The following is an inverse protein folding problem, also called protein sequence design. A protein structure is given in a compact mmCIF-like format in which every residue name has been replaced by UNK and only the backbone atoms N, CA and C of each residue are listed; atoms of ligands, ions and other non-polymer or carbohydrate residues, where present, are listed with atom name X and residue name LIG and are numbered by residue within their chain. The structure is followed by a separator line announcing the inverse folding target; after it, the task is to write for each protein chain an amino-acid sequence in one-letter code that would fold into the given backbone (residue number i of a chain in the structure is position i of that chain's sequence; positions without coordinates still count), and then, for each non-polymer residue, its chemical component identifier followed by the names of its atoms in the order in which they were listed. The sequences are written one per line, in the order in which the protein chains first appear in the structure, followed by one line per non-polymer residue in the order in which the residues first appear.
data_IF_843261651855
#
_entry.id   IF_843261651855
#
_cell.length_a   1.000
_cell.length_b   1.000
_cell.length_c   1.000
_cell.angle_alpha   90.00
_cell.angle_beta   90.00
_cell.angle_gamma   90.00
#
_symmetry.space_group_name_H-M   'P 1'
#
loop_
_entity.id
_entity.type
_entity.pdbx_description
1 polymer ?
#
# COMPACT_ATOMS: atom_id res chain seq x y z
N UNK A 1 -24.77 -39.35 -10.82
CA UNK A 1 -23.33 -40.23 -11.06
C UNK A 1 -22.08 -39.45 -11.72
N UNK A 2 -21.00 -39.95 -11.31
CA UNK A 2 -19.73 -38.86 -11.47
C UNK A 2 -19.37 -39.28 -13.14
N UNK A 3 -18.35 -38.06 -13.56
CA UNK A 3 -17.64 -38.03 -14.72
C UNK A 3 -17.17 -36.57 -14.80
N UNK A 4 -15.70 -36.83 -14.80
CA UNK A 4 -14.56 -35.46 -14.39
C UNK A 4 -14.10 -36.13 -16.10
N UNK A 5 -14.06 -35.21 -17.01
CA UNK A 5 -13.11 -34.81 -17.90
C UNK A 5 -13.07 -33.42 -18.61
N UNK A 6 -11.91 -32.55 -17.72
CA UNK A 6 -10.09 -31.97 -18.27
C UNK A 6 -9.89 -32.41 -19.87
N UNK A 7 -9.47 -31.23 -19.88
CA UNK A 7 -8.76 -30.95 -21.74
C UNK A 7 -9.99 -30.69 -22.37
N UNK A 8 -10.17 -29.53 -22.91
CA UNK A 8 -8.54 -28.87 -24.03
C UNK A 8 -8.44 -27.48 -23.72
N UNK A 9 -7.56 -26.71 -23.19
CA UNK A 9 -7.03 -25.88 -23.11
C UNK A 9 -6.37 -25.22 -24.74
N UNK A 10 -7.61 -24.73 -25.38
CA UNK A 10 -7.29 -24.23 -26.72
C UNK A 10 -6.11 -23.38 -26.63
N UNK A 11 -5.07 -23.29 -27.83
CA UNK A 11 -3.64 -22.72 -27.75
C UNK A 11 -3.94 -21.16 -27.74
N UNK A 12 -3.21 -20.65 -26.85
CA UNK A 12 -2.78 -19.50 -27.24
C UNK A 12 -1.05 -19.34 -27.58
N UNK A 13 -0.70 -19.71 -28.69
CA UNK A 13 1.16 -19.21 -28.85
C UNK A 13 2.01 -18.30 -28.01
N UNK A 14 3.07 -19.26 -27.43
CA UNK A 14 4.05 -18.20 -26.75
C UNK A 14 4.53 -17.55 -28.04
N UNK A 15 4.86 -16.11 -27.93
CA UNK A 15 5.99 -15.35 -28.80
C UNK A 15 6.79 -15.49 -28.46
N UNK A 16 8.03 -16.09 -29.26
CA UNK A 16 9.55 -15.74 -28.32
C UNK A 16 9.79 -14.35 -28.67
N UNK A 17 9.73 -13.74 -27.73
CA UNK A 17 9.71 -12.01 -27.70
C UNK A 17 9.56 -11.37 -26.78
N UNK A 18 8.02 -11.41 -26.66
CA UNK A 18 7.57 -10.40 -25.37
C UNK A 18 7.75 -10.58 -23.86
N UNK A 19 8.11 -9.18 -23.62
CA UNK A 19 8.16 -8.95 -22.32
C UNK A 19 7.34 -9.84 -21.36
N UNK A 20 7.84 -10.51 -20.29
CA UNK A 20 6.44 -11.27 -19.21
C UNK A 20 5.73 -10.21 -18.81
N UNK A 21 4.22 -10.30 -19.28
CA UNK A 21 3.75 -9.30 -17.92
C UNK A 21 3.88 -9.16 -16.48
N UNK A 22 4.12 -8.01 -16.03
CA UNK A 22 4.22 -7.63 -14.50
C UNK A 22 3.01 -8.46 -14.00
N UNK A 23 3.60 -9.44 -13.14
CA UNK A 23 3.14 -10.06 -12.00
C UNK A 23 2.49 -9.22 -11.00
N UNK A 24 1.06 -8.85 -11.21
CA UNK A 24 0.40 -8.29 -10.13
C UNK A 24 0.85 -8.60 -8.54
N UNK A 25 1.74 -8.23 -8.25
CA UNK A 25 1.79 -8.61 -6.79
C UNK A 25 0.62 -8.18 -5.68
N UNK A 26 -0.31 -9.29 -5.40
CA UNK A 26 -0.94 -8.84 -4.47
C UNK A 26 -0.52 -7.86 -3.62
N UNK A 27 -0.42 -6.52 -3.65
CA UNK A 27 -0.44 -6.01 -2.61
C UNK A 27 -0.98 -6.20 -1.02
N UNK A 28 -0.63 -6.82 -0.64
CA UNK A 28 -1.18 -7.28 1.29
C UNK A 28 -1.00 -5.75 2.01
N UNK A 29 -0.22 -4.90 1.13
CA UNK A 29 -0.02 -3.65 2.27
C UNK A 29 0.27 -2.43 1.39
N UNK A 30 0.38 -2.00 0.42
CA UNK A 30 1.06 -1.17 -0.51
C UNK A 30 0.19 0.19 -0.58
N UNK A 31 -0.33 0.39 0.68
CA UNK A 31 -0.94 1.60 0.78
C UNK A 31 -0.75 2.87 2.15
N UNK A 32 1.06 2.43 2.51
CA UNK A 32 1.81 3.43 3.23
C UNK A 32 2.77 2.94 2.28
N UNK A 33 3.22 4.76 1.70
CA UNK A 33 4.06 4.92 0.67
C UNK A 33 4.73 4.40 -0.58
N UNK A 34 4.80 5.00 -1.60
CA UNK A 34 4.67 4.73 -3.24
C UNK A 34 6.47 4.11 -2.16
N UNK A 35 6.85 2.71 -2.48
CA UNK A 35 8.01 1.68 -1.94
C UNK A 35 7.97 0.47 -0.68
N UNK A 36 6.88 1.32 0.08
CA UNK A 36 6.55 0.91 1.37
C UNK A 36 7.45 1.03 2.39
N UNK A 37 8.09 2.26 2.47
CA UNK A 37 8.52 2.85 3.51
C UNK A 37 7.99 4.08 3.94
N UNK A 38 7.04 3.67 4.91
CA UNK A 38 6.55 4.82 6.21
C UNK A 38 7.40 5.72 6.46
N UNK A 39 7.32 7.23 6.26
CA UNK A 39 8.16 8.05 6.46
C UNK A 39 8.35 8.04 8.38
N UNK A 40 9.37 8.85 8.70
CA UNK A 40 8.94 8.91 9.92
C UNK A 40 8.23 9.96 10.80
N UNK A 41 7.34 10.13 11.79
CA UNK A 41 6.64 11.20 12.13
C UNK A 41 7.83 12.25 12.42
N UNK A 42 9.40 12.00 12.74
CA UNK A 42 10.28 12.88 12.98
C UNK A 42 10.68 13.47 11.39
N UNK A 43 10.83 12.39 10.49
CA UNK A 43 11.38 13.00 8.90
C UNK A 43 10.00 13.91 8.36
N UNK A 44 8.52 14.06 8.88
CA UNK A 44 7.67 14.18 8.47
C UNK A 44 7.81 15.72 9.32
N UNK A 45 7.95 16.35 10.54
CA UNK A 45 8.17 16.88 11.10
C UNK A 45 9.57 17.81 10.43
N UNK A 46 10.78 16.85 10.03
CA UNK A 46 11.74 18.19 9.63
C UNK A 46 11.66 18.79 8.25
N UNK A 47 10.86 18.08 7.34
CA UNK A 47 10.14 18.79 6.55
C UNK A 47 9.56 19.45 5.72
N UNK A 48 10.12 20.56 5.55
CA UNK A 48 9.86 21.84 5.36
C UNK A 48 8.62 22.58 4.95
N UNK A 49 8.05 21.44 3.90
CA UNK A 49 6.57 21.57 3.73
C UNK A 49 5.80 21.41 4.11
N UNK A 50 6.08 20.46 5.20
CA UNK A 50 5.28 19.79 6.08
C UNK A 50 4.91 20.88 7.12
N UNK A 51 6.15 20.80 7.70
CA UNK A 51 6.69 22.39 8.37
C UNK A 51 5.63 23.75 8.20
N UNK A 52 5.73 24.03 6.97
CA UNK A 52 5.13 25.25 6.46
C UNK A 52 3.42 25.01 6.58
N UNK A 53 2.51 24.00 6.10
CA UNK A 53 1.45 23.12 6.10
C UNK A 53 0.96 23.64 7.81
N UNK A 54 1.54 22.68 8.73
CA UNK A 54 1.39 22.77 9.95
C UNK A 54 1.29 24.23 10.62
N UNK A 55 2.13 25.44 10.26
CA UNK A 55 1.92 26.75 10.65
C UNK A 55 1.11 27.21 10.02
N UNK A 56 0.36 26.90 8.86
CA UNK A 56 -1.04 27.34 8.11
C UNK A 56 -1.90 27.01 8.98
N UNK A 57 -1.85 25.63 9.06
CA UNK A 57 -3.15 25.21 9.99
C UNK A 57 -3.11 25.24 11.72
N UNK A 58 -2.34 25.94 11.88
CA UNK A 58 -1.74 25.84 13.53
C UNK A 58 -2.22 24.71 14.15
N UNK A 59 -1.55 23.21 13.24
CA UNK A 59 -1.00 22.14 14.13
C UNK A 59 0.20 22.35 14.04
N UNK A 60 0.55 21.58 15.92
CA UNK A 60 1.39 21.20 16.81
C UNK A 60 1.88 20.20 16.68
N UNK A 61 3.42 20.22 16.95
CA UNK A 61 4.01 18.70 16.40
C UNK A 61 3.43 17.33 17.49
N UNK A 62 2.51 18.23 18.82
CA UNK A 62 1.98 16.84 19.98
C UNK A 62 1.05 16.06 19.11
N UNK A 63 -0.01 17.39 18.32
CA UNK A 63 -0.97 17.18 17.52
C UNK A 63 -1.00 15.94 16.30
N UNK A 64 0.56 16.35 15.71
CA UNK A 64 0.79 15.03 14.40
C UNK A 64 1.33 14.11 15.05
N UNK A 65 1.55 14.27 15.86
CA UNK A 65 2.09 12.69 16.83
C UNK A 65 0.93 12.13 16.89
N UNK A 66 0.08 12.62 17.27
CA UNK A 66 -1.18 11.79 18.31
C UNK A 66 -2.21 11.22 17.47
N UNK A 67 -2.23 12.36 15.44
CA UNK A 67 -3.27 11.63 14.38
C UNK A 67 -2.29 10.58 13.95
N UNK A 68 -1.04 10.23 13.94
CA UNK A 68 0.22 9.25 13.18
C UNK A 68 -0.54 8.07 14.72
N UNK A 69 -0.15 7.84 15.57
CA UNK A 69 -0.40 7.18 16.34
C UNK A 69 -1.58 6.75 16.29
N UNK A 70 -2.58 7.28 16.46
CA UNK A 70 -4.13 7.57 16.30
C UNK A 70 -4.75 6.15 15.06
N UNK A 71 -3.97 7.05 13.96
CA UNK A 71 -4.06 6.55 13.11
C UNK A 71 -3.93 4.93 12.53
N UNK A 72 -2.54 4.95 13.07
CA UNK A 72 -1.75 3.66 13.43
C UNK A 72 -2.15 2.63 14.46
N UNK A 73 -2.56 2.54 15.69
CA UNK A 73 -3.49 2.39 15.91
C UNK A 73 -4.91 1.73 15.49
N UNK A 74 -5.70 2.49 14.93
CA UNK A 74 -6.57 1.87 14.06
C UNK A 74 -6.67 1.21 12.80
N UNK A 75 -5.66 1.31 12.08
CA UNK A 75 -5.37 0.19 11.25
C UNK A 75 -4.45 -1.25 11.37
N UNK A 76 -3.88 -0.97 13.03
CA UNK A 76 -3.61 -1.93 13.75
C UNK A 76 -4.55 -2.99 13.81
N UNK A 77 -6.01 -2.01 14.35
CA UNK A 77 -7.18 -2.92 15.31
C UNK A 77 -8.11 -3.24 13.91
N UNK A 78 -8.25 -2.52 12.54
CA UNK A 78 -8.38 -3.06 11.97
C UNK A 78 -8.90 -4.53 11.21
N UNK A 79 -9.60 -5.31 11.60
CA UNK A 79 -9.08 -6.79 10.71
C UNK A 79 -9.41 -6.51 9.52
N UNK A 80 -8.67 -7.20 8.79
CA UNK A 80 -7.76 -7.41 6.92
C UNK A 80 -9.20 -7.75 6.81
N UNK A 81 -10.15 -6.84 5.95
CA UNK A 81 -11.28 -7.42 5.77
C UNK A 81 -11.24 -8.30 4.44
N UNK A 82 -11.91 -9.32 4.18
CA UNK A 82 -11.24 -10.88 3.38
C UNK A 82 -12.28 -10.79 2.56
#
# INVERSE_FOLDING_TARGET
MLGLSCETISGRAWAPGGRPPPRRRRGRNEHFAEGGIEPSVEDLISDPVTAAIMRCDRVSEADLRGLVDGVRAGLRARPAAL
#
